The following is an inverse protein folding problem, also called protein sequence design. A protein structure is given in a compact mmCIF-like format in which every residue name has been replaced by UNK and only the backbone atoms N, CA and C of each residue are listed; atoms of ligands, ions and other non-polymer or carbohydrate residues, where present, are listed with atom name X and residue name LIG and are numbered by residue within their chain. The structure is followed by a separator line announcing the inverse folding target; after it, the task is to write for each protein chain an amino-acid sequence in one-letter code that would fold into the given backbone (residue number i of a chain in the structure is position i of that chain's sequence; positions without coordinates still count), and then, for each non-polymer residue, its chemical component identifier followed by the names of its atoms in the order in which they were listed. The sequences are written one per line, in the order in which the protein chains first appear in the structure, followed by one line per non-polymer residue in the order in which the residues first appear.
data_IF_883812927852
#
_entry.id   IF_883812927852
#
_cell.length_a   1.000
_cell.length_b   1.000
_cell.length_c   1.000
_cell.angle_alpha   90.00
_cell.angle_beta   90.00
_cell.angle_gamma   90.00
#
_symmetry.space_group_name_H-M   'P 1'
#
loop_
_entity.id
_entity.type
_entity.pdbx_description
1 polymer ?
#
# COMPACT_ATOMS: atom_id res chain seq x y z
N UNK A 1 1.56 63.36 40.19
CA UNK A 1 3.17 62.62 39.76
C UNK A 1 3.35 61.34 39.85
N UNK A 2 2.88 60.40 38.79
CA UNK A 2 2.60 58.78 39.31
C UNK A 2 4.08 58.42 38.90
N UNK A 3 4.48 57.38 40.42
CA UNK A 3 5.97 56.71 40.51
C UNK A 3 5.47 55.44 39.29
N UNK A 4 5.96 55.94 37.98
CA UNK A 4 5.88 54.73 37.02
C UNK A 4 7.59 54.37 37.48
N UNK A 5 7.87 52.97 38.33
CA UNK A 5 9.17 51.90 38.44
C UNK A 5 8.83 51.11 39.14
N UNK A 6 8.24 49.68 38.49
CA UNK A 6 8.34 48.60 38.38
C UNK A 6 8.11 47.19 37.83
N UNK A 7 8.16 47.56 36.24
CA UNK A 7 7.60 46.74 34.83
C UNK A 7 8.49 46.11 34.36
N UNK A 8 10.39 45.83 35.45
CA UNK A 8 11.05 45.29 34.69
C UNK A 8 11.48 44.52 35.47
N UNK A 9 11.20 43.85 36.62
CA UNK A 9 11.70 42.50 37.02
C UNK A 9 11.55 41.22 36.58
N UNK A 10 10.60 41.06 36.03
CA UNK A 10 9.48 40.10 35.73
C UNK A 10 11.42 39.00 34.33
N UNK A 11 11.18 40.14 33.59
CA UNK A 11 11.78 39.92 32.23
C UNK A 11 13.45 39.59 32.58
N UNK A 12 13.91 40.65 33.51
CA UNK A 12 15.31 40.17 34.36
C UNK A 12 15.88 38.65 34.42
N UNK A 13 14.49 38.27 35.41
CA UNK A 13 14.54 37.22 35.94
C UNK A 13 13.98 35.56 35.27
N UNK A 14 13.34 36.20 33.85
CA UNK A 14 13.18 34.86 32.54
C UNK A 14 14.74 35.04 31.80
N UNK A 15 15.75 36.55 31.70
CA UNK A 15 16.21 36.69 31.06
C UNK A 15 17.79 35.42 31.70
N UNK A 16 17.65 35.87 32.87
CA UNK A 16 18.77 34.98 33.83
C UNK A 16 18.61 33.37 33.76
N UNK A 17 17.27 33.11 33.81
CA UNK A 17 17.07 31.85 33.87
C UNK A 17 17.45 31.54 32.53
N UNK A 18 17.35 32.09 31.33
CA UNK A 18 17.19 31.81 30.41
C UNK A 18 18.93 31.60 29.53
N UNK A 19 19.64 32.50 30.37
CA UNK A 19 21.44 32.65 30.24
C UNK A 19 21.55 31.28 31.07
N UNK A 20 20.86 30.93 32.36
CA UNK A 20 21.86 29.78 32.99
C UNK A 20 21.36 28.21 32.20
N UNK A 21 20.08 28.03 31.56
CA UNK A 21 20.11 27.35 30.30
C UNK A 21 20.97 27.09 29.59
N UNK A 22 21.20 28.11 28.92
CA UNK A 22 22.44 27.90 27.75
C UNK A 22 23.50 28.11 28.11
N UNK A 23 24.42 28.20 29.31
CA UNK A 23 25.21 27.38 29.96
C UNK A 23 25.25 26.29 30.37
N UNK A 24 24.15 25.89 31.09
CA UNK A 24 23.98 24.43 31.13
C UNK A 24 23.60 23.72 30.14
N UNK A 25 23.16 23.70 28.90
CA UNK A 25 22.97 23.17 27.49
C UNK A 25 24.47 23.10 27.25
N UNK A 26 25.54 24.58 26.90
CA UNK A 26 27.17 24.41 26.58
C UNK A 26 27.74 23.48 27.66
N UNK A 27 27.65 23.92 28.94
CA UNK A 27 28.31 22.89 29.39
C UNK A 27 28.21 21.40 28.83
N UNK A 28 26.82 21.04 28.77
CA UNK A 28 26.70 18.98 28.71
C UNK A 28 27.01 19.22 27.58
N UNK A 29 27.23 19.65 26.67
CA UNK A 29 27.49 19.63 24.96
C UNK A 29 28.79 19.72 25.10
N UNK A 30 29.93 20.35 25.96
CA UNK A 30 31.46 20.17 26.29
C UNK A 30 31.72 18.66 26.80
N UNK A 31 30.99 18.88 27.97
CA UNK A 31 30.95 16.84 28.29
C UNK A 31 30.59 15.83 27.80
N UNK A 32 30.12 16.11 26.48
CA UNK A 32 29.26 14.71 25.73
C UNK A 32 30.44 14.81 24.86
N UNK A 33 31.04 15.86 24.45
CA UNK A 33 31.81 16.07 23.09
C UNK A 33 33.62 15.66 23.75
N UNK A 34 33.70 15.95 24.78
CA UNK A 34 34.47 15.21 25.60
C UNK A 34 34.98 13.93 25.55
N UNK A 35 33.73 13.03 26.10
CA UNK A 35 33.10 11.76 26.21
C UNK A 35 33.20 10.95 24.90
N UNK A 36 32.50 11.77 23.79
CA UNK A 36 32.74 11.30 22.75
C UNK A 36 33.51 10.91 21.36
N UNK A 37 35.02 11.87 22.04
CA UNK A 37 35.82 12.15 21.49
C UNK A 37 37.14 11.21 21.94
N UNK A 38 36.93 10.68 23.63
CA UNK A 38 37.68 9.77 23.74
C UNK A 38 37.09 8.15 23.11
N UNK A 39 35.63 7.91 23.11
CA UNK A 39 35.26 7.12 22.67
C UNK A 39 35.68 6.61 20.91
N UNK A 40 35.76 7.81 20.38
CA UNK A 40 36.28 7.74 18.60
C UNK A 40 37.74 7.35 18.90
N UNK A 41 38.78 7.96 19.88
CA UNK A 41 39.94 7.30 20.50
C UNK A 41 40.15 5.90 20.22
N UNK A 42 39.24 5.69 21.17
CA UNK A 42 39.07 4.11 21.74
C UNK A 42 38.54 3.07 20.61
N UNK A 43 37.80 3.48 19.92
CA UNK A 43 37.18 2.65 18.28
C UNK A 43 38.29 2.98 17.66
N UNK A 44 39.34 3.96 17.58
CA UNK A 44 40.00 4.11 16.48
C UNK A 44 41.55 3.21 16.84
N UNK A 45 41.59 3.33 18.00
CA UNK A 45 42.45 2.33 18.92
C UNK A 45 42.23 0.42 18.32
N UNK A 46 41.09 0.29 18.61
CA UNK A 46 40.56 -0.92 18.47
C UNK A 46 40.38 -1.36 16.76
N UNK A 47 40.14 -0.60 16.27
CA UNK A 47 40.16 -0.91 14.53
C UNK A 47 41.19 -0.95 13.59
N UNK A 48 42.42 0.05 14.41
CA UNK A 48 43.97 -0.31 14.53
C UNK A 48 44.39 -1.63 14.60
N UNK A 49 43.89 -2.10 15.67
CA UNK A 49 44.58 -3.45 16.18
C UNK A 49 45.02 -4.58 15.30
N UNK A 50 45.24 -5.01 15.10
CA UNK A 50 45.85 -6.53 13.89
C UNK A 50 45.17 -7.30 14.05
N UNK A 51 44.48 -7.39 15.55
CA UNK A 51 43.90 -8.91 15.86
C UNK A 51 42.93 -8.23 15.29
N UNK A 52 41.86 -7.29 15.12
CA UNK A 52 40.44 -6.38 14.79
C UNK A 52 40.62 -6.33 13.67
N UNK A 53 41.65 -6.06 12.53
CA UNK A 53 41.48 -5.83 11.58
C UNK A 53 42.18 -7.41 10.46
N UNK A 54 42.60 -8.57 10.78
CA UNK A 54 42.38 -9.68 10.81
C UNK A 54 41.05 -10.35 10.79
N UNK A 55 40.55 -9.93 11.99
CA UNK A 55 39.16 -10.66 11.63
C UNK A 55 37.94 -9.90 11.00
N UNK A 56 38.30 -8.42 10.69
CA UNK A 56 37.60 -8.01 9.35
C UNK A 56 38.08 -8.48 7.63
N UNK A 57 39.14 -9.08 7.74
CA UNK A 57 39.81 -9.45 6.22
C UNK A 57 39.15 -11.05 6.15
N UNK A 58 38.99 -11.81 8.09
CA UNK A 58 38.24 -13.05 7.34
C UNK A 58 37.00 -12.72 7.37
N UNK A 59 36.03 -12.06 7.90
CA UNK A 59 34.59 -11.69 7.59
C UNK A 59 34.59 -11.25 6.22
N UNK A 60 35.12 -10.54 5.73
CA UNK A 60 35.41 -10.41 4.10
C UNK A 60 35.11 -11.36 3.24
N UNK A 61 36.18 -12.20 3.45
CA UNK A 61 36.22 -13.40 2.64
C UNK A 61 35.21 -14.33 2.80
N UNK A 62 34.18 -15.01 3.94
CA UNK A 62 33.07 -15.42 4.72
C UNK A 62 32.30 -14.68 3.47
N UNK A 63 31.86 -13.39 3.65
CA UNK A 63 30.90 -12.41 3.04
C UNK A 63 31.47 -13.19 1.68
N UNK A 64 32.05 -12.60 0.68
CA UNK A 64 32.40 -13.12 -0.53
C UNK A 64 32.03 -14.43 -0.74
N UNK A 65 32.17 -15.39 -0.07
CA UNK A 65 31.87 -16.78 -0.15
C UNK A 65 30.28 -16.74 -0.19
N UNK A 66 29.96 -16.31 0.55
CA UNK A 66 28.55 -16.85 0.75
C UNK A 66 27.50 -15.63 -0.42
N UNK A 67 28.19 -14.62 -0.81
CA UNK A 67 27.58 -13.77 -1.98
C UNK A 67 27.95 -15.15 -3.21
N UNK A 68 28.73 -15.62 -3.82
CA UNK A 68 29.26 -16.29 -4.50
C UNK A 68 28.10 -17.72 -4.40
N UNK A 69 27.78 -18.09 -3.19
CA UNK A 69 26.88 -19.42 -3.64
C UNK A 69 25.50 -18.87 -3.81
N UNK A 70 25.35 -17.65 -3.12
CA UNK A 70 24.20 -16.82 -3.31
C UNK A 70 23.80 -16.47 -4.83
N UNK A 71 24.69 -16.26 -5.45
CA UNK A 71 24.52 -15.65 -7.29
C UNK A 71 24.72 -17.45 -7.77
N UNK A 72 25.18 -18.24 -7.06
CA UNK A 72 24.96 -19.48 -8.00
C UNK A 72 23.45 -20.37 -7.50
N UNK A 73 23.06 -19.56 -6.78
CA UNK A 73 21.76 -20.78 -6.29
C UNK A 73 20.42 -19.73 -6.84
N UNK A 74 20.68 -18.03 -7.04
CA UNK A 74 20.03 -17.15 -7.88
C UNK A 74 19.99 -17.68 -9.61
N UNK A 75 21.23 -18.22 -9.58
CA UNK A 75 21.09 -18.79 -11.27
C UNK A 75 20.23 -19.72 -11.34
N UNK A 76 20.46 -20.55 -10.63
CA UNK A 76 20.06 -22.28 -10.76
C UNK A 76 18.48 -21.86 -10.68
N UNK A 77 18.14 -21.21 -9.45
CA UNK A 77 16.85 -20.86 -9.63
C UNK A 77 16.02 -20.08 -10.95
N UNK A 78 16.96 -19.02 -11.37
CA UNK A 78 16.90 -18.18 -12.40
C UNK A 78 16.57 -19.79 -13.56
N UNK A 79 16.89 -20.61 -13.77
CA UNK A 79 16.68 -21.32 -14.52
C UNK A 79 15.61 -22.53 -14.70
N UNK A 80 15.62 -22.95 -13.46
CA UNK A 80 14.22 -23.46 -12.66
C UNK A 80 12.80 -22.69 -13.51
N UNK A 81 13.04 -21.47 -12.64
CA UNK A 81 12.05 -20.51 -13.87
C UNK A 81 11.61 -20.79 -15.10
N UNK A 82 12.74 -20.38 -15.76
CA UNK A 82 12.81 -20.59 -17.30
C UNK A 82 12.35 -22.03 -18.29
N UNK A 83 12.79 -23.32 -16.98
CA UNK A 83 12.34 -24.44 -17.57
C UNK A 83 10.59 -24.60 -17.23
N UNK A 84 10.28 -23.68 -16.20
CA UNK A 84 8.50 -23.86 -15.75
C UNK A 84 8.05 -22.91 -16.81
N UNK A 85 8.50 -21.61 -17.63
CA UNK A 85 7.85 -20.85 -17.75
C UNK A 85 8.05 -21.07 -19.24
N UNK A 86 8.80 -21.75 -19.94
CA UNK A 86 8.82 -22.67 -20.95
C UNK A 86 7.30 -23.92 -21.60
N UNK A 87 7.46 -24.52 -20.12
CA UNK A 87 6.42 -25.33 -20.06
C UNK A 87 5.15 -24.99 -19.93
N UNK A 88 4.74 -23.52 -19.26
CA UNK A 88 3.73 -22.87 -19.39
C UNK A 88 2.89 -22.28 -20.24
N UNK A 89 4.42 -22.03 -21.53
CA UNK A 89 4.00 -21.10 -22.33
C UNK A 89 3.41 -22.60 -23.65
N UNK A 90 4.11 -23.83 -23.73
CA UNK A 90 3.67 -24.69 -24.56
C UNK A 90 2.07 -25.66 -23.80
N UNK A 91 2.12 -25.30 -22.60
CA UNK A 91 0.55 -25.66 -22.23
C UNK A 91 0.04 -24.79 -22.41
N UNK A 92 -0.22 -23.34 -22.70
CA UNK A 92 -1.09 -22.43 -22.71
C UNK A 92 -1.07 -22.71 -24.07
N UNK A 93 -0.22 -22.78 -25.51
CA UNK A 93 -0.62 -23.04 -27.02
C UNK A 93 -1.47 -24.08 -26.57
N UNK A 94 -1.09 -25.29 -26.44
CA UNK A 94 -1.94 -26.59 -26.26
C UNK A 94 -3.24 -26.14 -25.60
N UNK A 95 -3.25 -25.72 -24.52
CA UNK A 95 -5.37 -25.31 -24.50
C UNK A 95 -5.53 -24.49 -25.28
N UNK A 96 -4.98 -23.78 -26.12
CA UNK A 96 -5.84 -22.38 -27.10
C UNK A 96 -5.65 -23.49 -27.89
N UNK A 97 -5.51 -24.14 -28.59
CA UNK A 97 -5.33 -25.56 -29.67
C UNK A 97 -6.49 -26.19 -29.54
N UNK A 98 -6.49 -27.03 -27.94
CA UNK A 98 -7.74 -27.77 -27.47
C UNK A 98 -9.05 -26.62 -27.72
N UNK A 99 -9.22 -25.62 -27.33
CA UNK A 99 -10.78 -24.73 -27.08
C UNK A 99 -11.02 -24.44 -28.33
N UNK A 100 -10.15 -24.15 -29.85
CA UNK A 100 -10.22 -24.08 -31.00
C UNK A 100 -11.05 -25.08 -31.55
N UNK A 101 -10.42 -26.44 -31.49
CA UNK A 101 -11.43 -27.78 -31.40
C UNK A 101 -12.33 -27.78 -31.14
N UNK A 102 -12.33 -27.43 -29.97
CA UNK A 102 -14.18 -27.81 -29.22
C UNK A 102 -14.89 -26.87 -29.62
N UNK A 103 -14.62 -26.10 -30.25
CA UNK A 103 -15.00 -24.73 -30.09
C UNK A 103 -15.47 -25.01 -32.14
N UNK A 104 -14.94 -25.35 -33.00
CA UNK A 104 -14.97 -26.13 -34.31
C UNK A 104 -16.16 -27.15 -34.44
N UNK A 105 -16.00 -28.21 -33.09
CA UNK A 105 -16.72 -29.49 -33.00
C UNK A 105 -17.96 -28.94 -32.62
N UNK A 106 -17.99 -27.90 -31.50
CA UNK A 106 -19.24 -27.49 -31.26
C UNK A 106 -20.20 -26.69 -31.97
N UNK A 107 -19.81 -25.97 -33.15
CA UNK A 107 -20.26 -25.19 -34.49
C UNK A 107 -20.17 -26.40 -35.60
N UNK A 108 -20.00 -27.53 -35.58
CA UNK A 108 -20.45 -28.43 -36.26
C UNK A 108 -21.42 -29.44 -36.01
N UNK A 109 -21.85 -29.88 -34.77
CA UNK A 109 -22.41 -30.16 -34.26
C UNK A 109 -23.64 -29.17 -34.03
N UNK A 110 -23.47 -27.71 -34.22
CA UNK A 110 -24.50 -26.93 -33.77
C UNK A 110 -25.19 -27.14 -35.93
N UNK A 111 -24.12 -27.12 -36.70
CA UNK A 111 -25.15 -27.40 -37.50
C UNK A 111 -25.63 -28.31 -38.41
N UNK A 112 -25.36 -29.67 -37.56
CA UNK A 112 -26.11 -31.03 -37.56
C UNK A 112 -27.24 -30.98 -36.97
N UNK A 113 -27.68 -30.37 -35.55
CA UNK A 113 -28.74 -30.04 -35.04
C UNK A 113 -29.65 -29.48 -35.99
N UNK A 114 -29.19 -27.94 -36.48
CA UNK A 114 -29.94 -27.01 -37.02
C UNK A 114 -30.56 -28.02 -38.66
N UNK A 115 -29.81 -28.68 -39.72
CA UNK A 115 -30.06 -29.34 -40.13
C UNK A 115 -31.06 -30.43 -40.35
N UNK A 116 -30.90 -31.55 -39.01
CA UNK A 116 -32.25 -32.32 -38.52
C UNK A 116 -33.25 -31.37 -38.11
N UNK A 117 -33.08 -30.33 -37.73
CA UNK A 117 -34.29 -29.35 -37.21
C UNK A 117 -35.13 -29.28 -38.12
N UNK A 118 -34.82 -29.05 -39.69
CA UNK A 118 -35.34 -28.57 -40.63
C UNK A 118 -36.36 -29.80 -41.19
N UNK A 119 -36.14 -30.85 -40.64
CA UNK A 119 -36.90 -32.50 -41.08
C UNK A 119 -38.34 -32.46 -40.40
N UNK A 120 -38.13 -31.80 -39.63
CA UNK A 120 -39.47 -31.82 -38.37
C UNK A 120 -40.76 -30.90 -38.05
N UNK A 121 -40.87 -29.93 -39.15
CA UNK A 121 -42.41 -29.50 -38.96
C UNK A 121 -43.93 -30.36 -39.94
N UNK A 122 -43.86 -31.40 -39.60
CA UNK A 122 -45.15 -32.19 -39.73
C UNK A 122 -46.17 -31.32 -38.80
N UNK A 123 -47.70 -30.52 -39.02
CA UNK A 123 -48.41 -29.87 -38.54
C UNK A 123 -49.28 -30.86 -37.03
N UNK A 124 -49.26 -30.40 -36.25
CA UNK A 124 -50.18 -31.26 -35.20
C UNK A 124 -51.01 -30.41 -34.50
N UNK A 125 -52.36 -30.52 -34.64
CA UNK A 125 -53.70 -29.65 -33.87
C UNK A 125 -53.71 -29.45 -32.59
N UNK A 126 -53.85 -28.83 -31.85
CA UNK A 126 -54.79 -28.32 -30.25
C UNK A 126 -54.67 -30.29 -29.58
N UNK A 127 -53.99 -29.20 -28.36
CA UNK A 127 -54.69 -29.64 -27.28
C UNK A 127 -53.75 -28.71 -25.99
N UNK A 128 -54.86 -28.03 -25.07
CA UNK A 128 -54.31 -27.73 -23.84
C UNK A 128 -54.32 -28.30 -22.51
N UNK A 129 -53.05 -28.54 -21.84
CA UNK A 129 -53.16 -28.75 -20.48
C UNK A 129 -51.88 -29.33 -19.91
N UNK A 130 -51.32 -28.71 -18.87
CA UNK A 130 -51.28 -29.59 -17.23
C UNK A 130 -49.39 -29.72 -17.52
N UNK A 131 -48.69 -29.53 -16.47
CA UNK A 131 -47.29 -29.69 -16.47
C UNK A 131 -46.12 -28.54 -16.53
N UNK A 132 -46.52 -27.34 -16.01
CA UNK A 132 -45.42 -26.82 -15.66
C UNK A 132 -45.14 -27.05 -14.14
N UNK A 133 -43.97 -28.21 -13.92
CA UNK A 133 -43.21 -27.62 -13.04
C UNK A 133 -42.11 -28.47 -12.88
N UNK A 134 -42.06 -30.02 -13.93
CA UNK A 134 -40.96 -30.94 -13.51
C UNK A 134 -39.66 -30.33 -14.62
N UNK A 135 -39.83 -29.70 -15.48
CA UNK A 135 -39.11 -28.69 -16.45
C UNK A 135 -37.79 -27.87 -16.16
N UNK A 136 -37.84 -27.36 -14.98
CA UNK A 136 -37.39 -26.42 -14.08
C UNK A 136 -36.12 -26.68 -13.24
N UNK A 137 -36.37 -28.35 -12.71
CA UNK A 137 -35.28 -28.74 -11.91
C UNK A 137 -33.76 -29.12 -12.78
N UNK A 138 -33.99 -29.95 -13.93
CA UNK A 138 -32.95 -30.26 -14.46
C UNK A 138 -32.12 -29.07 -15.30
N UNK A 139 -32.33 -27.89 -15.37
CA UNK A 139 -31.25 -26.67 -15.90
C UNK A 139 -30.39 -26.33 -14.93
N UNK A 140 -31.01 -26.79 -13.34
CA UNK A 140 -29.83 -26.05 -12.27
C UNK A 140 -28.94 -26.99 -11.87
N UNK A 141 -28.57 -28.15 -12.42
CA UNK A 141 -27.39 -29.03 -12.32
C UNK A 141 -26.71 -28.80 -13.24
N UNK A 142 -26.50 -28.48 -14.25
CA UNK A 142 -25.53 -28.24 -15.22
C UNK A 142 -24.70 -26.88 -15.89
N UNK A 143 -24.55 -26.04 -14.62
CA UNK A 143 -23.87 -25.16 -15.06
C UNK A 143 -22.89 -24.83 -13.18
N UNK A 144 -22.73 -26.24 -13.06
CA UNK A 144 -21.77 -26.04 -11.70
C UNK A 144 -20.29 -26.98 -12.17
N UNK A 145 -19.88 -26.81 -13.03
CA UNK A 145 -18.20 -27.26 -13.68
C UNK A 145 -17.72 -26.14 -13.90
N UNK A 146 -17.16 -25.88 -12.51
CA UNK A 146 -15.58 -25.32 -12.59
C UNK A 146 -14.99 -24.73 -13.35
N UNK A 147 -15.00 -23.48 -14.04
CA UNK A 147 -14.08 -22.22 -14.42
C UNK A 147 -13.54 -22.46 -12.76
N UNK A 148 -12.74 -23.22 -12.19
CA UNK A 148 -11.63 -22.32 -11.39
C UNK A 148 -10.26 -21.40 -11.80
N UNK A 149 -10.74 -20.48 -12.66
CA UNK A 149 -10.15 -18.80 -11.88
C UNK A 149 -9.94 -19.01 -10.83
N UNK A 150 -8.54 -19.03 -10.36
CA UNK A 150 -8.01 -18.40 -9.06
C UNK A 150 -9.40 -16.97 -8.31
N UNK A 151 -9.53 -17.13 -7.78
CA UNK A 151 -10.54 -15.82 -7.30
C UNK A 151 -9.42 -14.55 -7.05
N UNK A 152 -8.33 -14.66 -6.77
CA UNK A 152 -7.05 -14.13 -6.96
C UNK A 152 -6.27 -13.57 -7.80
N UNK A 153 -6.56 -14.08 -8.90
CA UNK A 153 -5.96 -13.74 -10.54
C UNK A 153 -7.67 -12.83 -10.89
N UNK A 154 -8.85 -12.91 -11.02
CA UNK A 154 -9.66 -12.45 -11.40
C UNK A 154 -9.93 -11.48 -10.75
N UNK A 155 -9.50 -11.16 -9.55
CA UNK A 155 -9.77 -10.02 -8.70
C UNK A 155 -8.56 -8.93 -8.94
N UNK A 156 -7.31 -9.60 -9.29
CA UNK A 156 -6.00 -8.66 -9.70
C UNK A 156 -6.38 -8.10 -10.67
N UNK A 157 -6.58 -8.82 -12.15
CA UNK A 157 -6.76 -8.89 -13.26
C UNK A 157 -8.30 -7.55 -13.56
N UNK A 158 -9.30 -7.39 -12.81
CA UNK A 158 -10.34 -6.70 -12.65
C UNK A 158 -9.46 -5.30 -11.87
N UNK A 159 -8.86 -5.32 -10.93
CA UNK A 159 -8.15 -4.10 -10.36
C UNK A 159 -6.83 -3.04 -11.48
N UNK A 160 -6.74 -4.05 -12.33
CA UNK A 160 -5.28 -3.22 -13.23
C UNK A 160 -6.47 -2.87 -14.36
N UNK A 161 -7.01 -3.45 -14.75
CA UNK A 161 -8.05 -3.03 -15.66
C UNK A 161 -8.81 -1.87 -15.17
N UNK A 162 -9.41 -1.36 -14.14
CA UNK A 162 -9.38 -0.57 -13.15
C UNK A 162 -8.44 0.45 -13.09
N UNK A 163 -7.49 0.34 -12.60
CA UNK A 163 -6.06 1.23 -12.45
C UNK A 163 -6.15 1.76 -14.35
N UNK A 164 -5.66 1.17 -15.34
CA UNK A 164 -5.62 1.95 -16.47
C UNK A 164 -6.69 2.39 -17.27
N UNK A 165 -8.07 2.33 -16.75
CA UNK A 165 -8.97 3.25 -17.14
C UNK A 165 -8.91 4.35 -16.41
N UNK A 166 -8.88 4.66 -15.02
CA UNK A 166 -8.33 5.37 -14.46
C UNK A 166 -7.23 6.82 -14.71
N UNK A 167 -6.11 5.87 -15.34
CA UNK A 167 -5.24 6.76 -15.72
C UNK A 167 -5.35 7.05 -17.08
N UNK A 168 -5.83 6.74 -18.16
CA UNK A 168 -6.76 7.27 -19.49
C UNK A 168 -7.55 7.81 -19.26
N UNK A 169 -8.48 7.91 -18.20
CA UNK A 169 -8.86 9.51 -17.02
C UNK A 169 -8.66 10.55 -17.41
N UNK A 170 -7.53 10.55 -16.11
CA UNK A 170 -6.36 11.38 -16.30
C UNK A 170 -5.76 12.23 -17.55
N UNK A 171 -5.31 11.33 -18.38
CA UNK A 171 -4.52 11.75 -19.20
C UNK A 171 -5.13 12.12 -20.35
N UNK A 172 -6.29 11.85 -20.86
CA UNK A 172 -7.19 11.96 -21.67
C UNK A 172 -8.33 12.80 -21.50
N UNK A 173 -8.89 13.11 -20.79
CA UNK A 173 -9.69 14.09 -20.58
C UNK A 173 -11.17 13.93 -21.06
N UNK A 174 -11.68 12.12 -20.76
CA UNK A 174 -13.13 12.50 -21.36
C UNK A 174 -14.25 12.15 -20.65
N UNK A 175 -15.59 11.71 -21.13
CA UNK A 175 -16.40 11.68 -20.14
C UNK A 175 -16.01 10.55 -18.71
N UNK A 176 -16.35 10.80 -17.60
CA UNK A 176 -16.19 10.35 -16.44
C UNK A 176 -16.59 9.27 -15.90
N UNK A 177 -15.72 8.24 -15.93
CA UNK A 177 -16.01 6.85 -16.22
C UNK A 177 -17.21 6.47 -15.06
N UNK A 178 -18.05 5.49 -14.92
CA UNK A 178 -19.35 4.88 -14.43
C UNK A 178 -18.49 4.37 -12.97
N UNK A 179 -17.24 3.62 -12.96
CA UNK A 179 -17.07 2.99 -11.63
C UNK A 179 -16.30 4.47 -10.71
N UNK A 180 -16.24 6.01 -11.31
CA UNK A 180 -15.72 6.77 -10.41
C UNK A 180 -16.91 7.22 -9.70
N UNK A 181 -18.17 7.17 -9.73
CA UNK A 181 -19.32 7.34 -9.43
C UNK A 181 -19.65 6.04 -8.48
N UNK A 182 -19.07 4.66 -8.27
CA UNK A 182 -19.08 4.13 -7.26
C UNK A 182 -18.57 4.12 -5.86
N UNK A 183 -19.23 3.73 -4.87
CA UNK A 183 -19.10 4.31 -3.57
C UNK A 183 -18.77 2.95 -2.68
N UNK A 184 -17.38 2.74 -2.58
CA UNK A 184 -17.30 1.27 -1.60
C UNK A 184 -17.69 1.49 -0.21
N UNK A 185 -18.35 0.90 0.22
CA UNK A 185 -19.17 0.66 1.46
C UNK A 185 -18.88 -0.20 2.53
N UNK A 186 -18.29 -0.07 3.25
CA UNK A 186 -17.89 -1.01 4.52
C UNK A 186 -19.11 -1.76 5.33
N UNK A 187 -20.36 -1.23 5.57
CA UNK A 187 -21.92 -1.70 6.18
C UNK A 187 -22.58 -1.12 5.22
N UNK A 188 -23.42 -1.20 4.23
CA UNK A 188 -23.98 -0.89 3.72
C UNK A 188 -25.47 -0.58 4.08
N UNK A 189 -25.96 -1.76 5.31
CA UNK A 189 -27.20 -1.63 5.99
C UNK A 189 -27.04 -0.90 7.01
N UNK A 190 -26.28 -0.35 7.73
CA UNK A 190 -26.49 -0.01 8.86
C UNK A 190 -26.16 1.82 8.55
N UNK A 191 -26.21 3.24 9.63
CA UNK A 191 -26.44 4.36 9.36
C UNK A 191 -24.92 4.76 9.38
N UNK A 192 -24.61 5.98 8.47
CA UNK A 192 -23.29 6.28 7.97
C UNK A 192 -22.89 6.67 9.13
N UNK A 193 -21.23 6.39 9.64
CA UNK A 193 -20.73 6.94 10.67
C UNK A 193 -20.03 8.72 10.45
N UNK A 194 -20.54 9.16 11.55
CA UNK A 194 -20.44 10.83 11.82
C UNK A 194 -19.36 10.94 11.64
N UNK A 195 -18.69 10.36 12.09
CA UNK A 195 -16.77 10.55 12.85
C UNK A 195 -16.32 10.28 11.11
N UNK A 196 -16.46 9.42 10.56
CA UNK A 196 -16.07 9.05 9.06
C UNK A 196 -16.50 10.35 7.74
N UNK A 197 -17.76 10.40 7.87
CA UNK A 197 -18.40 11.50 7.17
C UNK A 197 -17.86 12.85 6.96
N UNK A 198 -17.45 12.78 8.37
CA UNK A 198 -16.56 14.47 9.02
C UNK A 198 -15.56 14.43 8.68
N UNK A 199 -14.44 13.29 9.15
CA UNK A 199 -12.97 13.64 9.02
C UNK A 199 -12.43 12.57 8.02
N UNK A 200 -12.99 11.83 7.42
CA UNK A 200 -12.70 10.77 6.50
C UNK A 200 -11.86 9.41 7.38
N UNK A 201 -11.86 9.61 8.44
CA UNK A 201 -11.32 8.72 9.64
C UNK A 201 -12.15 8.44 10.62
N UNK A 202 -11.96 7.00 10.96
CA UNK A 202 -12.92 6.19 12.19
C UNK A 202 -11.71 5.73 13.29
N UNK A 203 -11.79 5.73 14.17
CA UNK A 203 -10.60 5.45 15.39
C UNK A 203 -11.07 3.49 15.26
N UNK A 204 -12.41 2.72 14.30
CA UNK A 204 -12.57 1.66 14.53
C UNK A 204 -11.97 1.13 13.23
N UNK A 205 -11.96 1.82 12.48
CA UNK A 205 -11.23 1.26 10.75
C UNK A 205 -12.28 0.87 10.11
N UNK A 206 -11.93 0.02 9.24
CA UNK A 206 -13.23 -1.29 8.79
C UNK A 206 -13.85 -2.11 9.74
N UNK A 207 -13.71 -2.34 11.05
CA UNK A 207 -14.16 -2.93 11.67
C UNK A 207 -15.09 -1.98 12.89
N UNK A 208 -15.69 -1.03 12.33
CA UNK A 208 -16.37 -0.01 12.63
C UNK A 208 -17.99 -0.27 12.57
N UNK A 209 -18.73 -0.65 13.54
CA UNK A 209 -20.46 -1.20 13.09
C UNK A 209 -21.25 -0.36 11.84
N UNK A 210 -20.24 0.96 11.77
CA UNK A 210 -21.48 1.62 11.41
C UNK A 210 -20.74 1.80 9.61
N UNK A 211 -21.74 2.39 8.69
CA UNK A 211 -21.29 2.59 7.35
C UNK A 211 -20.28 3.47 7.03
N UNK A 212 -19.22 3.27 5.95
CA UNK A 212 -17.95 3.99 5.97
C UNK A 212 -17.93 4.40 4.14
N UNK A 213 -18.79 5.03 3.45
CA UNK A 213 -18.96 5.44 2.02
C UNK A 213 -17.54 6.10 1.69
N UNK A 214 -17.00 5.31 1.07
CA UNK A 214 -15.51 5.77 -0.10
C UNK A 214 -15.60 5.44 -0.79
N UNK A 215 -15.72 6.92 -1.92
CA UNK A 215 -15.99 7.10 -3.21
C UNK A 215 -14.70 6.70 -3.99
N UNK A 216 -14.66 6.16 -5.16
CA UNK A 216 -13.51 5.32 -5.81
C UNK A 216 -12.65 6.91 -6.35
N UNK A 217 -13.08 8.01 -6.80
CA UNK A 217 -12.46 9.04 -6.80
C UNK A 217 -12.68 10.40 -5.99
N UNK A 218 -11.84 11.26 -5.37
CA UNK A 218 -12.00 11.79 -4.78
C UNK A 218 -10.71 13.42 -5.21
N UNK A 219 -11.21 14.26 -4.06
CA UNK A 219 -10.04 15.13 -4.43
C UNK A 219 -9.38 15.95 -3.13
N UNK A 220 -9.17 14.97 -2.37
CA UNK A 220 -8.57 14.62 -1.17
C UNK A 220 -8.25 13.54 -0.53
N UNK A 221 -6.69 13.42 -1.01
CA UNK A 221 -5.65 12.25 -0.89
C UNK A 221 -5.87 12.48 0.95
N UNK A 222 -6.44 11.25 2.09
CA UNK A 222 -5.68 11.35 3.25
C UNK A 222 -4.37 10.17 3.45
N UNK A 223 -3.38 10.90 4.13
CA UNK A 223 -2.26 9.83 4.36
C UNK A 223 -2.55 9.39 5.89
N UNK A 224 -2.68 8.00 5.82
CA UNK A 224 -2.75 8.01 7.66
C UNK A 224 -1.26 7.91 7.82
N UNK A 225 -1.10 8.22 9.37
CA UNK A 225 0.45 8.14 9.61
C UNK A 225 1.33 8.81 9.24
N UNK A 226 1.20 9.92 8.59
CA UNK A 226 2.09 10.68 7.10
C UNK A 226 3.30 11.12 8.21
N UNK A 227 3.29 11.69 9.29
CA UNK A 227 4.43 12.23 10.26
C UNK A 227 3.98 11.67 11.59
N UNK A 228 4.96 10.79 12.28
CA UNK A 228 5.79 10.32 13.39
C UNK A 228 6.83 10.57 14.10
N UNK A 229 6.76 11.03 15.46
CA UNK A 229 7.76 11.64 16.15
C UNK A 229 7.89 11.17 17.34
N UNK A 230 9.28 10.91 17.57
CA UNK A 230 9.56 9.73 19.14
C UNK A 230 8.98 10.64 20.52
N UNK A 231 8.57 12.31 20.25
CA UNK A 231 7.92 13.37 21.79
C UNK A 231 6.51 13.16 20.91
N UNK A 232 5.72 12.66 20.01
CA UNK A 232 4.66 12.15 19.73
C UNK A 232 3.93 10.98 20.47
N UNK A 233 4.80 9.79 19.89
CA UNK A 233 4.55 8.28 20.08
C UNK A 233 4.53 8.17 21.49
N UNK A 234 3.68 8.49 22.31
CA UNK A 234 3.03 8.28 23.82
C UNK A 234 2.57 6.67 24.14
N UNK A 235 2.84 5.71 22.84
CA UNK A 235 2.50 4.41 23.45
C UNK A 235 3.56 3.96 24.44
N UNK A 236 4.47 4.44 24.92
CA UNK A 236 5.14 3.53 25.56
C UNK A 236 5.84 4.73 26.50
N UNK A 237 5.57 4.99 27.46
CA UNK A 237 6.05 5.74 28.16
C UNK A 237 6.15 5.30 29.25
N UNK A 238 6.76 4.51 29.96
CA UNK A 238 7.05 4.65 31.63
C UNK A 238 6.66 5.79 32.13
N UNK A 239 6.43 5.79 33.43
CA UNK A 239 5.94 7.35 33.84
C UNK A 239 7.48 7.97 34.36
N UNK A 240 8.37 6.96 34.02
CA UNK A 240 9.67 7.79 34.69
C UNK A 240 11.03 8.52 33.44
N UNK A 241 10.02 8.77 32.53
CA UNK A 241 11.02 9.38 31.33
C UNK A 241 10.48 11.02 31.12
N UNK A 242 10.95 11.51 32.21
CA UNK A 242 10.28 13.21 31.97
C UNK A 242 11.63 13.88 31.26
N UNK A 243 12.61 13.45 30.93
CA UNK A 243 13.94 14.08 30.28
C UNK A 243 13.66 14.39 28.83
N UNK A 244 12.91 13.17 28.39
CA UNK A 244 12.96 12.93 26.75
C UNK A 244 12.12 14.16 26.34
N UNK A 245 11.01 14.68 26.84
CA UNK A 245 10.28 16.26 26.56
C UNK A 245 11.10 17.46 26.46
N UNK A 246 12.65 17.21 27.35
CA UNK A 246 13.71 18.50 27.35
C UNK A 246 14.25 18.42 26.43
N UNK A 247 14.72 17.44 25.60
CA UNK A 247 15.58 17.38 24.61
C UNK A 247 15.25 17.91 23.06
N UNK A 248 13.62 17.98 23.06
CA UNK A 248 13.60 18.69 21.78
C UNK A 248 12.33 20.25 22.13
N UNK A 249 12.94 21.02 21.28
CA UNK A 249 12.35 22.12 21.54
C UNK A 249 11.02 22.28 20.15
N UNK A 250 9.90 22.63 20.52
CA UNK A 250 8.55 22.69 20.08
C UNK A 250 8.84 23.08 18.51
N UNK A 251 10.13 23.70 17.90
CA UNK A 251 10.51 24.59 17.15
C UNK A 251 11.48 23.28 16.29
N UNK A 252 12.01 22.67 16.57
CA UNK A 252 12.70 21.69 16.03
C UNK A 252 11.67 20.61 15.57
N UNK A 253 10.64 19.98 16.60
CA UNK A 253 9.81 19.36 16.06
C UNK A 253 8.70 19.88 14.93
N UNK A 254 8.70 20.79 14.70
CA UNK A 254 7.93 21.80 13.60
C UNK A 254 8.59 22.08 12.27
N UNK A 255 10.06 22.24 12.49
CA UNK A 255 11.20 21.43 11.37
C UNK A 255 10.91 20.39 10.86
N UNK A 256 11.12 19.21 11.66
CA UNK A 256 11.05 17.68 11.29
C UNK A 256 10.04 17.68 10.52
N UNK A 257 8.37 18.22 11.03
CA UNK A 257 7.20 18.02 10.43
C UNK A 257 6.79 18.92 8.77
N UNK A 258 7.87 19.93 9.02
CA UNK A 258 7.91 20.93 8.01
C UNK A 258 8.57 20.20 6.69
N UNK A 259 10.06 19.54 7.04
CA UNK A 259 10.92 18.86 6.11
C UNK A 259 10.24 17.83 5.50
N UNK A 260 9.79 16.78 6.32
CA UNK A 260 8.62 15.74 5.80
C UNK A 260 7.54 15.70 4.79
N UNK A 261 7.13 16.60 5.27
CA UNK A 261 6.14 17.65 4.58
C UNK A 261 6.23 18.18 2.95
N UNK A 262 7.68 18.73 3.31
CA UNK A 262 8.26 19.23 1.77
C UNK A 262 8.58 18.21 1.06
N UNK A 263 9.48 16.92 1.44
CA UNK A 263 9.82 15.80 0.72
C UNK A 263 9.08 15.22 0.37
N UNK A 264 7.79 14.53 1.18
CA UNK A 264 6.13 13.79 0.56
C UNK A 264 5.44 14.85 -0.50
N UNK A 265 5.65 16.17 -0.57
CA UNK A 265 5.14 16.95 -1.11
C UNK A 265 5.60 17.11 -2.15
N UNK A 266 6.94 16.86 -2.53
CA UNK A 266 7.56 17.18 -3.83
C UNK A 266 7.44 15.81 -4.08
N UNK A 267 7.62 14.46 -3.74
CA UNK A 267 7.67 13.67 -4.18
C UNK A 267 5.81 12.85 -5.23
N UNK A 268 5.23 13.47 -4.00
CA UNK A 268 3.38 13.26 -4.57
C UNK A 268 3.63 14.51 -5.44
N UNK A 269 3.92 15.90 -5.68
CA UNK A 269 3.50 16.47 -6.69
C UNK A 269 4.43 15.70 -8.04
N UNK A 270 5.50 15.35 -7.45
CA UNK A 270 6.50 14.59 -8.89
C UNK A 270 5.75 13.84 -9.36
N UNK A 271 5.03 13.11 -8.71
CA UNK A 271 4.03 11.29 -8.98
C UNK A 271 2.92 12.01 -9.79
N UNK A 272 1.95 12.86 -8.78
CA UNK A 272 1.27 13.91 -9.98
C UNK A 272 1.28 14.56 -10.80
N UNK A 273 2.55 15.17 -11.43
CA UNK A 273 3.19 15.90 -12.23
C UNK A 273 3.45 15.08 -13.02
N UNK A 274 3.72 13.49 -12.93
CA UNK A 274 3.97 12.48 -13.84
C UNK A 274 2.45 12.54 -15.06
N UNK A 275 0.94 12.45 -14.19
CA UNK A 275 0.29 12.53 -14.68
C UNK A 275 -0.45 13.54 -15.04
N UNK A 276 -0.09 14.84 -14.89
CA UNK A 276 -0.43 16.15 -15.27
C UNK A 276 0.69 17.19 -16.28
N UNK A 277 1.81 16.34 -16.79
CA UNK A 277 2.72 16.49 -18.18
C UNK A 277 1.50 16.06 -19.20
N UNK A 278 1.21 16.98 -19.86
CA UNK A 278 0.59 17.34 -21.40
C UNK A 278 -0.77 17.69 -21.58
N UNK A 279 -0.53 19.45 -21.06
CA UNK A 279 -1.46 19.88 -22.19
C UNK A 279 -1.09 20.07 -23.11
#
# INVERSE_FOLDING_TARGET
MPKGRMQNMGRHKLWRAQVKKIRRKRLRQKTAQERDALLEEECRRQEMSPTYQAWIAEQEIIEKFREEEEERLTIEKHKEWERIEIAAQQEWCLRKLRAEKAKKEREEQEVIEDSKGMGGRTRKDKAPGGGKEERTRRKTEKTGKSHISDPMIESKYNQEELMKEIIDFVEKGGERPAFASDVSETNPNMPVCPFFSKTGACRFGDRCSRNHPRPALSKVVLLPNFYSHFGMDQSMHDEYDTDLMLEYEDSETYQHFRFQFLIVCCEVEAKLCQYQIKK
#
